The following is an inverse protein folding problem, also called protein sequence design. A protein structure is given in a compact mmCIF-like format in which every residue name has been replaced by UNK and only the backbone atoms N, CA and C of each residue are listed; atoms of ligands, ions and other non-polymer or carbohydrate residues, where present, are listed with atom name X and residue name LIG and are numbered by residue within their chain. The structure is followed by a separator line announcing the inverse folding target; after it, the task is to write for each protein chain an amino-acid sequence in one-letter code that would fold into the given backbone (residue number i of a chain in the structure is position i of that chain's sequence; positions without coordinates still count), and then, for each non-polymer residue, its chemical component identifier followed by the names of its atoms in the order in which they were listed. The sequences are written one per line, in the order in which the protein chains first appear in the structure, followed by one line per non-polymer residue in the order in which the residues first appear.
data_IF_650975687850
#
_entry.id   IF_650975687850
#
_cell.length_a   1.000
_cell.length_b   1.000
_cell.length_c   1.000
_cell.angle_alpha   90.00
_cell.angle_beta   90.00
_cell.angle_gamma   90.00
#
_symmetry.space_group_name_H-M   'P 1'
#
loop_
_entity.id
_entity.type
_entity.pdbx_description
1 polymer ?
#
# COMPACT_ATOMS: atom_id res chain seq x y z
N UNK A 1 5.62 -22.23 -9.45
CA UNK A 1 4.89 -21.96 -7.08
C UNK A 1 6.71 -22.52 -7.23
N UNK A 2 6.57 -21.74 -5.97
CA UNK A 2 7.35 -21.55 -5.10
C UNK A 2 7.63 -23.07 -3.99
N UNK A 3 8.91 -23.54 -4.59
CA UNK A 3 8.54 -25.27 -3.88
C UNK A 3 8.78 -24.45 -2.10
N UNK A 4 8.21 -24.81 -1.25
CA UNK A 4 8.25 -23.88 0.55
C UNK A 4 9.32 -24.99 0.50
N UNK A 5 10.77 -24.19 0.75
CA UNK A 5 11.87 -24.91 1.18
C UNK A 5 11.87 -25.04 2.88
N UNK A 6 11.63 -26.31 3.11
CA UNK A 6 11.50 -27.33 4.48
C UNK A 6 12.84 -27.30 5.30
N UNK A 7 13.50 -26.09 5.77
CA UNK A 7 14.46 -25.87 6.71
C UNK A 7 14.10 -26.11 7.82
N UNK A 8 15.28 -26.74 8.95
CA UNK A 8 14.95 -27.34 9.96
C UNK A 8 14.53 -26.01 11.29
N UNK A 9 15.62 -25.13 11.06
CA UNK A 9 15.15 -23.62 11.94
C UNK A 9 13.69 -23.33 11.69
N UNK A 10 12.83 -23.58 10.40
CA UNK A 10 11.89 -23.05 10.23
C UNK A 10 10.79 -24.29 11.01
N UNK A 11 11.21 -25.39 10.87
CA UNK A 11 10.09 -26.23 11.59
C UNK A 11 10.34 -26.10 12.92
N UNK A 12 11.28 -25.87 13.78
CA UNK A 12 11.49 -25.66 15.08
C UNK A 12 10.89 -24.34 15.69
N UNK A 13 10.80 -23.18 14.88
CA UNK A 13 9.98 -22.31 15.37
C UNK A 13 8.56 -22.67 15.18
N UNK A 14 7.80 -23.57 14.71
CA UNK A 14 6.43 -23.83 14.54
C UNK A 14 6.09 -25.16 15.53
N UNK A 15 7.49 -25.50 15.87
CA UNK A 15 7.13 -26.51 16.98
C UNK A 15 6.95 -25.90 18.20
N UNK A 16 7.72 -24.80 18.31
CA UNK A 16 7.71 -23.48 19.62
C UNK A 16 6.21 -22.56 20.32
N UNK A 17 6.13 -22.07 18.83
CA UNK A 17 5.39 -21.01 18.63
C UNK A 17 4.19 -21.80 18.12
N UNK A 18 2.86 -21.14 18.16
CA UNK A 18 1.64 -21.37 17.60
C UNK A 18 1.50 -19.63 17.63
N UNK A 19 0.81 -19.69 16.30
CA UNK A 19 0.44 -18.42 15.61
C UNK A 19 -1.19 -17.67 16.53
N UNK A 20 -0.78 -16.67 17.03
CA UNK A 20 -1.92 -15.69 17.63
C UNK A 20 -2.96 -14.90 16.91
N UNK A 21 -2.46 -14.56 15.63
CA UNK A 21 -2.97 -13.83 14.49
C UNK A 21 -3.01 -12.31 15.02
N UNK A 22 -2.03 -12.09 15.99
CA UNK A 22 -2.23 -10.46 16.66
C UNK A 22 -1.70 -9.80 15.57
N UNK A 23 -2.34 -8.90 14.68
CA UNK A 23 -1.50 -8.15 13.89
C UNK A 23 -1.75 -6.69 14.25
N UNK A 24 -0.69 -5.88 14.55
CA UNK A 24 -0.57 -4.23 14.96
C UNK A 24 -0.69 -3.68 13.98
N UNK A 25 -0.94 -2.42 14.11
CA UNK A 25 -0.37 -1.51 13.47
C UNK A 25 1.04 -1.38 12.49
N UNK A 26 1.84 -1.53 13.92
CA UNK A 26 3.44 -1.08 14.11
C UNK A 26 3.62 -2.53 13.42
N UNK A 27 3.03 -3.59 13.86
CA UNK A 27 3.49 -4.93 13.55
C UNK A 27 3.14 -4.62 11.84
N UNK A 28 2.37 -4.36 11.54
CA UNK A 28 1.96 -4.62 9.42
C UNK A 28 3.38 -3.75 9.07
N UNK A 29 3.58 -2.06 9.60
CA UNK A 29 4.35 -1.18 9.13
C UNK A 29 5.79 -2.31 8.95
N UNK A 30 6.09 -3.34 10.39
CA UNK A 30 7.35 -3.46 10.18
C UNK A 30 7.85 -4.76 9.04
N UNK A 31 6.47 -5.57 9.03
CA UNK A 31 6.50 -6.58 7.75
C UNK A 31 6.35 -5.74 6.28
N UNK A 32 5.64 -5.28 6.47
CA UNK A 32 5.58 -4.07 4.80
C UNK A 32 6.81 -3.66 4.67
N UNK A 33 7.91 -2.74 5.68
CA UNK A 33 9.01 -2.21 5.64
C UNK A 33 10.49 -2.88 5.48
N UNK A 34 10.58 -3.90 5.91
CA UNK A 34 11.20 -4.99 6.16
C UNK A 34 10.87 -6.28 5.22
N UNK A 35 9.93 -6.11 3.76
CA UNK A 35 9.96 -6.69 3.59
C UNK A 35 11.06 -7.55 2.60
N UNK A 36 11.06 -8.87 2.61
CA UNK A 36 11.63 -10.22 2.76
C UNK A 36 13.37 -10.16 3.31
N UNK A 37 13.62 -9.23 4.10
CA UNK A 37 14.45 -8.88 4.79
C UNK A 37 14.41 -9.22 6.85
N UNK A 38 15.20 -9.74 7.36
CA UNK A 38 15.36 -9.73 9.02
C UNK A 38 15.25 -8.46 9.85
N UNK A 39 14.34 -7.81 10.28
CA UNK A 39 14.70 -6.81 11.36
C UNK A 39 15.77 -6.82 12.01
N UNK A 40 16.48 -8.34 12.58
CA UNK A 40 17.29 -8.28 13.57
C UNK A 40 19.07 -8.54 13.16
N UNK A 41 19.34 -9.01 12.12
CA UNK A 41 20.75 -9.58 11.61
C UNK A 41 20.64 -9.23 10.03
N UNK A 42 19.52 -8.15 9.46
CA UNK A 42 19.74 -7.80 8.26
C UNK A 42 20.03 -8.31 6.68
N UNK A 43 19.73 -10.44 7.35
CA UNK A 43 20.03 -10.67 6.45
C UNK A 43 18.82 -10.81 5.00
N UNK A 44 18.62 -11.21 3.95
CA UNK A 44 17.52 -11.66 2.92
C UNK A 44 17.48 -12.82 3.39
N UNK A 45 15.74 -12.97 3.63
CA UNK A 45 14.65 -14.61 3.82
C UNK A 45 14.79 -14.75 2.01
N UNK A 46 15.13 -16.11 1.87
CA UNK A 46 15.14 -16.74 0.96
C UNK A 46 13.40 -17.02 -0.22
N UNK A 47 13.37 -16.57 -0.89
CA UNK A 47 12.00 -16.93 -1.73
C UNK A 47 11.91 -18.33 -1.26
N UNK A 48 10.19 -18.47 -0.91
CA UNK A 48 10.17 -20.17 -0.51
C UNK A 48 10.23 -20.49 1.31
N UNK A 49 10.52 -19.42 1.94
CA UNK A 49 10.62 -19.03 3.63
C UNK A 49 9.68 -18.55 3.87
N UNK A 50 9.08 -19.11 5.23
CA UNK A 50 9.10 -17.82 5.74
C UNK A 50 10.04 -16.95 6.77
N UNK A 51 9.40 -15.26 6.74
CA UNK A 51 9.47 -15.11 7.49
C UNK A 51 8.83 -14.66 9.24
N UNK A 52 8.73 -14.42 10.12
CA UNK A 52 8.21 -14.67 11.22
C UNK A 52 7.98 -13.34 11.94
N UNK A 53 6.58 -12.84 11.71
CA UNK A 53 6.43 -11.65 12.53
C UNK A 53 5.58 -11.47 13.79
N UNK A 54 5.58 -11.04 15.12
CA UNK A 54 5.68 -11.20 15.92
C UNK A 54 6.00 -9.90 17.05
N UNK A 55 6.41 -10.51 18.22
CA UNK A 55 6.72 -9.67 19.32
C UNK A 55 7.92 -10.27 20.19
N UNK A 56 8.89 -9.36 20.56
CA UNK A 56 9.89 -9.85 21.52
C UNK A 56 9.40 -10.15 23.28
N UNK A 57 10.48 -10.32 24.16
CA UNK A 57 9.97 -9.79 25.16
C UNK A 57 9.47 -8.09 26.00
N UNK A 58 9.81 -7.53 24.84
CA UNK A 58 9.36 -5.88 25.13
C UNK A 58 8.06 -5.60 24.33
N UNK A 59 7.09 -6.56 24.23
CA UNK A 59 6.36 -6.42 22.96
C UNK A 59 6.35 -5.77 21.72
N UNK A 60 7.70 -5.31 21.48
CA UNK A 60 8.31 -4.88 20.68
C UNK A 60 8.13 -5.57 18.80
N UNK A 61 7.49 -5.03 17.73
CA UNK A 61 7.02 -5.95 16.72
C UNK A 61 8.31 -6.25 15.96
N UNK A 62 8.41 -7.22 15.25
CA UNK A 62 9.71 -7.90 14.99
C UNK A 62 8.96 -8.48 13.55
N UNK A 63 10.20 -8.48 12.37
CA UNK A 63 9.62 -9.49 11.30
C UNK A 63 11.58 -10.56 11.32
N UNK A 64 11.10 -11.70 11.55
CA UNK A 64 12.66 -12.10 11.66
C UNK A 64 12.96 -13.17 10.78
N UNK A 65 13.80 -13.79 10.43
CA UNK A 65 14.22 -15.10 9.99
C UNK A 65 14.07 -16.18 10.73
N UNK A 66 14.18 -17.98 10.60
CA UNK A 66 13.86 -18.81 11.56
C UNK A 66 15.07 -18.86 12.37
N UNK A 67 16.39 -18.21 11.99
CA UNK A 67 17.79 -18.27 12.80
C UNK A 67 17.56 -17.07 14.34
N UNK A 68 16.67 -16.10 13.61
CA UNK A 68 16.36 -15.00 14.67
C UNK A 68 14.99 -15.18 15.40
N UNK A 69 14.34 -16.33 15.20
CA UNK A 69 12.89 -16.56 15.53
C UNK A 69 13.40 -16.73 17.07
N UNK A 70 14.34 -17.30 17.64
CA UNK A 70 14.95 -17.15 18.98
C UNK A 70 14.23 -16.01 19.83
N UNK A 71 14.02 -14.86 19.10
CA UNK A 71 14.18 -13.81 19.87
C UNK A 71 13.01 -13.98 20.29
N UNK A 72 12.01 -14.23 19.03
CA UNK A 72 10.74 -14.05 19.59
C UNK A 72 9.89 -14.84 20.52
N UNK A 73 9.32 -13.76 21.59
CA UNK A 73 8.29 -14.39 22.48
C UNK A 73 6.89 -14.46 22.00
N UNK A 74 6.16 -14.07 20.84
CA UNK A 74 4.69 -14.41 20.49
C UNK A 74 5.09 -14.47 18.72
N UNK A 75 4.65 -15.32 18.40
CA UNK A 75 4.40 -15.48 16.70
C UNK A 75 3.17 -14.87 16.42
N UNK A 76 2.96 -13.67 15.68
CA UNK A 76 1.70 -13.33 15.61
C UNK A 76 1.40 -13.94 14.27
N UNK A 77 2.42 -13.89 12.94
CA UNK A 77 1.75 -14.78 11.84
C UNK A 77 2.99 -14.85 11.42
N UNK A 78 3.59 -16.35 10.23
CA UNK A 78 4.18 -16.26 9.60
C UNK A 78 3.98 -15.56 8.27
N UNK A 79 4.76 -15.01 8.07
CA UNK A 79 4.56 -14.41 6.57
C UNK A 79 5.79 -15.03 5.34
N UNK A 80 4.99 -14.96 4.51
CA UNK A 80 5.62 -15.74 2.89
C UNK A 80 5.21 -14.71 2.14
N UNK A 81 6.40 -14.24 1.36
CA UNK A 81 6.49 -13.55 -0.10
C UNK A 81 6.36 -14.58 -1.55
N UNK A 82 5.06 -14.63 -1.92
CA UNK A 82 4.99 -15.26 -2.76
C UNK A 82 5.42 -14.78 -4.70
N UNK A 83 5.12 -13.66 -4.01
CA UNK A 83 5.73 -12.56 -5.46
C UNK A 83 7.15 -11.72 -5.20
N UNK A 84 7.48 -10.68 -6.50
CA UNK A 84 8.36 -10.14 -6.20
C UNK A 84 8.06 -8.57 -5.94
N UNK A 85 6.65 -8.55 -5.52
CA UNK A 85 6.21 -7.02 -5.06
C UNK A 85 6.60 -6.95 -3.94
N UNK A 86 7.70 -5.74 -3.51
CA UNK A 86 7.75 -5.03 -2.91
C UNK A 86 7.39 -3.61 -2.89
N UNK A 87 6.57 -3.31 -1.56
CA UNK A 87 6.06 -1.89 -1.83
C UNK A 87 6.64 -1.39 -0.82
N UNK A 88 7.71 -1.86 -0.26
CA UNK A 88 8.64 -1.22 1.16
C UNK A 88 9.38 0.26 0.56
N UNK A 89 9.48 1.38 1.53
CA UNK A 89 9.33 2.38 0.84
C UNK A 89 10.14 3.23 2.29
N UNK A 90 11.29 4.13 2.06
CA UNK A 90 12.52 4.54 3.23
C UNK A 90 11.19 5.79 4.04
N UNK A 91 11.56 5.17 5.01
CA UNK A 91 10.17 6.46 5.53
C UNK A 91 10.91 7.82 5.86
N UNK A 92 11.80 8.15 5.49
CA UNK A 92 12.63 9.49 5.59
C UNK A 92 12.30 10.36 4.24
N UNK A 93 11.54 9.26 3.32
CA UNK A 93 11.18 10.14 1.88
C UNK A 93 10.23 10.95 1.60
N UNK A 94 10.19 12.15 1.03
CA UNK A 94 9.45 13.51 1.29
C UNK A 94 8.13 12.79 0.05
N UNK A 95 7.32 12.99 0.63
CA UNK A 95 5.80 12.82 0.04
C UNK A 95 4.69 14.58 -0.13
N UNK A 96 4.73 14.30 -1.17
CA UNK A 96 3.27 15.52 -1.63
C UNK A 96 2.29 15.19 -1.79
N UNK A 97 1.05 15.63 -1.40
CA UNK A 97 -0.65 16.06 -2.16
C UNK A 97 -0.63 17.05 -2.87
N UNK A 98 -1.34 16.93 -3.84
CA UNK A 98 -1.76 18.48 -4.38
C UNK A 98 -2.78 18.49 -4.48
N UNK A 99 -3.80 19.34 -4.06
CA UNK A 99 -5.04 19.68 -4.34
C UNK A 99 -5.31 21.33 -4.39
N UNK A 100 -7.07 21.00 -4.64
CA UNK A 100 -7.36 22.58 -4.39
C UNK A 100 -7.82 23.17 -3.40
N UNK A 101 -7.99 24.51 -2.84
CA UNK A 101 -8.18 24.70 -1.57
C UNK A 101 -8.96 24.20 -1.33
N UNK A 102 -10.49 23.96 -1.83
CA UNK A 102 -11.84 23.20 -0.98
C UNK A 102 -11.42 21.95 -0.71
N UNK A 103 -10.24 21.11 -1.03
CA UNK A 103 -9.94 19.71 -0.32
C UNK A 103 -9.03 20.06 0.99
N UNK A 104 -8.22 20.69 0.32
CA UNK A 104 -7.39 21.59 1.85
C UNK A 104 -8.27 21.40 2.95
N UNK A 105 -9.34 22.54 2.84
CA UNK A 105 -10.22 23.08 4.02
C UNK A 105 -11.18 22.02 4.25
N UNK A 106 -11.79 20.91 3.29
CA UNK A 106 -12.45 19.69 3.79
C UNK A 106 -11.02 19.13 4.74
N UNK A 107 -9.96 18.77 4.22
CA UNK A 107 -8.86 18.15 5.39
C UNK A 107 -8.91 18.71 6.84
N UNK A 108 -8.62 20.15 7.00
CA UNK A 108 -8.80 20.99 7.85
C UNK A 108 -10.18 20.89 8.89
N UNK A 109 -10.66 20.67 8.37
CA UNK A 109 -12.08 20.55 9.13
C UNK A 109 -13.00 19.56 9.61
N UNK A 110 -12.17 18.92 8.50
CA UNK A 110 -12.59 17.09 9.21
C UNK A 110 -11.57 16.29 10.16
N UNK A 111 -10.15 16.75 10.16
CA UNK A 111 -9.06 16.51 10.90
C UNK A 111 -9.18 15.14 10.23
N UNK A 112 -9.13 15.03 8.65
CA UNK A 112 -9.17 13.81 8.22
C UNK A 112 -8.28 13.72 6.32
N UNK A 113 -7.63 12.75 6.03
CA UNK A 113 -7.54 12.92 5.01
C UNK A 113 -8.67 11.77 4.37
N UNK A 114 -8.99 12.33 3.02
CA UNK A 114 -10.50 11.99 2.54
C UNK A 114 -9.45 10.34 1.30
N UNK A 115 -9.64 9.14 1.90
CA UNK A 115 -9.62 8.20 1.11
C UNK A 115 -10.39 7.56 0.35
N UNK A 116 -10.77 7.63 -0.98
CA UNK A 116 -11.73 6.76 -2.27
C UNK A 116 -11.42 5.54 -2.71
N UNK A 117 -12.69 5.05 -3.00
CA UNK A 117 -12.52 3.66 -3.51
C UNK A 117 -12.14 4.27 -4.70
N UNK A 118 -11.29 2.63 -4.55
CA UNK A 118 -10.00 2.19 -5.92
C UNK A 118 -10.75 2.51 -7.43
N UNK A 119 -12.06 1.34 -7.13
CA UNK A 119 -12.95 1.36 -8.36
C UNK A 119 -13.28 2.93 -9.10
N UNK A 120 -12.78 4.28 -8.23
CA UNK A 120 -13.65 5.05 -8.79
C UNK A 120 -11.98 6.73 -9.28
N UNK A 121 -10.93 5.63 -9.41
CA UNK A 121 -9.99 6.15 -10.20
C UNK A 121 -10.47 5.81 -11.68
N UNK A 122 -9.84 6.96 -12.42
CA UNK A 122 -9.88 7.03 -13.83
C UNK A 122 -9.06 5.91 -14.37
N UNK A 123 -7.77 5.43 -13.80
CA UNK A 123 -7.45 4.15 -14.51
C UNK A 123 -8.13 2.87 -14.43
N UNK A 124 -8.75 2.37 -15.11
CA UNK A 124 -9.27 1.11 -15.51
C UNK A 124 -9.04 0.01 -14.90
N UNK A 125 -7.07 -0.04 -14.67
CA UNK A 125 -6.34 -0.89 -14.40
C UNK A 125 -6.27 -0.99 -12.58
N UNK A 126 -7.05 0.08 -11.55
CA UNK A 126 -6.85 -0.26 -10.51
C UNK A 126 -7.02 -1.48 -10.04
N UNK A 127 -6.08 -2.16 -9.04
CA UNK A 127 -6.33 -3.58 -8.88
C UNK A 127 -6.53 -4.32 -9.62
N UNK A 128 -6.37 -4.41 -10.72
CA UNK A 128 -6.27 -5.47 -12.30
C UNK A 128 -4.93 -6.41 -12.10
N UNK A 129 -5.85 -7.73 -12.45
CA UNK A 129 -4.81 -9.06 -12.59
C UNK A 129 -3.97 -8.89 -14.01
N UNK A 130 -4.06 -8.01 -14.73
CA UNK A 130 -4.00 -8.08 -16.22
C UNK A 130 -4.61 -7.87 -17.52
N UNK A 131 -4.18 -7.93 -18.60
CA UNK A 131 -5.06 -7.51 -19.54
C UNK A 131 -6.54 -8.31 -19.81
N UNK A 132 -7.34 -8.12 -20.48
CA UNK A 132 -8.72 -8.93 -20.40
C UNK A 132 -8.30 -9.42 -21.46
N UNK A 133 -7.30 -9.38 -22.43
CA UNK A 133 -6.80 -10.20 -23.98
C UNK A 133 -5.82 -11.14 -23.53
N UNK A 134 -5.40 -11.11 -21.82
CA UNK A 134 -4.59 -12.09 -21.64
C UNK A 134 -5.07 -12.98 -20.67
N UNK A 135 -6.62 -12.48 -20.43
CA UNK A 135 -7.01 -13.34 -19.43
C UNK A 135 -7.54 -14.84 -19.09
N UNK A 136 -7.30 -15.30 -20.67
CA UNK A 136 -7.01 -17.10 -20.96
C UNK A 136 -5.86 -17.43 -20.68
N UNK A 137 -4.69 -16.54 -21.06
CA UNK A 137 -3.66 -17.01 -20.45
C UNK A 137 -3.45 -17.42 -18.73
N UNK A 138 -3.91 -16.28 -18.14
CA UNK A 138 -4.03 -16.09 -17.01
C UNK A 138 -4.66 -17.67 -16.33
N UNK A 139 -6.15 -17.51 -16.60
CA UNK A 139 -7.03 -18.44 -16.60
C UNK A 139 -6.10 -19.48 -16.66
N UNK A 140 -5.49 -20.59 -17.61
CA UNK A 140 -4.80 -21.77 -17.96
C UNK A 140 -3.65 -21.93 -16.95
N UNK A 141 -2.79 -20.70 -16.14
CA UNK A 141 -2.28 -20.87 -15.76
C UNK A 141 -2.64 -21.18 -14.21
N UNK A 142 -3.25 -20.70 -14.11
CA UNK A 142 -4.30 -20.84 -12.30
C UNK A 142 -4.82 -22.11 -12.40
N UNK A 143 -5.66 -22.87 -13.40
CA UNK A 143 -6.52 -23.82 -13.50
C UNK A 143 -5.36 -25.04 -13.77
N UNK A 144 -4.22 -25.10 -14.59
CA UNK A 144 -3.28 -25.79 -14.25
C UNK A 144 -2.77 -25.90 -13.16
N UNK A 145 -2.20 -24.93 -11.91
CA UNK A 145 -2.08 -24.88 -11.11
C UNK A 145 -2.77 -26.04 -9.61
N UNK A 146 -4.46 -25.03 -9.75
CA UNK A 146 -5.17 -25.61 -9.08
C UNK A 146 -5.28 -27.08 -9.17
N UNK A 147 -5.26 -27.36 -10.23
CA UNK A 147 -5.12 -29.61 -10.64
C UNK A 147 -4.31 -29.44 -9.76
N UNK A 148 -2.75 -29.17 -10.24
CA UNK A 148 -1.97 -29.84 -9.94
C UNK A 148 -1.92 -29.89 -8.01
N UNK A 149 -2.28 -29.02 -7.34
CA UNK A 149 -2.43 -28.51 -6.01
C UNK A 149 -3.77 -29.99 -5.29
N UNK A 150 -4.82 -30.03 -6.15
CA UNK A 150 -6.17 -30.44 -5.60
C UNK A 150 -5.60 -32.14 -5.56
N UNK A 151 -4.49 -31.98 -6.61
CA UNK A 151 -4.59 -33.70 -7.45
C UNK A 151 -3.59 -33.91 -6.19
N UNK A 152 -2.71 -33.44 -5.53
CA UNK A 152 -1.85 -34.03 -4.51
C UNK A 152 -1.53 -33.32 -3.20
N UNK A 153 -2.87 -33.71 -2.51
CA UNK A 153 -2.99 -33.02 -1.27
C UNK A 153 -2.45 -33.20 -0.33
N UNK A 154 -1.36 -32.47 0.55
CA UNK A 154 -0.60 -32.96 1.51
C UNK A 154 -0.73 -33.87 2.44
N UNK A 155 -1.85 -34.02 2.46
CA UNK A 155 -2.33 -34.97 3.54
C UNK A 155 -4.06 -35.13 3.55
N UNK A 156 -4.16 -36.72 3.55
CA UNK A 156 -5.85 -37.76 3.28
C UNK A 156 -5.56 -37.65 1.44
N UNK A 157 -6.44 -38.68 1.35
CA UNK A 157 -6.60 -39.41 0.02
C UNK A 157 -6.26 -38.32 -1.15
N UNK A 158 -5.60 -39.02 -2.77
CA UNK A 158 -6.43 -38.05 -3.47
C UNK A 158 -7.87 -38.42 -3.62
N UNK A 159 -8.39 -37.12 -4.70
CA UNK A 159 -9.35 -37.04 -4.79
C UNK A 159 -10.03 -37.71 -5.98
N UNK A 160 -10.77 -38.21 -6.31
CA UNK A 160 -11.44 -38.55 -7.66
C UNK A 160 -11.08 -37.66 -8.52
N UNK A 161 -10.71 -38.38 -9.86
CA UNK A 161 -10.32 -37.90 -10.98
C UNK A 161 -11.13 -37.00 -11.40
N UNK A 162 -12.14 -37.21 -11.69
CA UNK A 162 -13.46 -36.72 -12.14
C UNK A 162 -13.62 -35.19 -11.30
N UNK A 163 -13.43 -35.58 -10.45
CA UNK A 163 -13.76 -34.22 -9.63
C UNK A 163 -12.52 -33.08 -9.45
N UNK A 164 -11.13 -33.43 -10.05
CA UNK A 164 -10.61 -32.00 -9.77
C UNK A 164 -10.59 -31.03 -10.57
N UNK A 165 -11.09 -31.81 -12.13
CA UNK A 165 -11.19 -30.26 -12.94
C UNK A 165 -12.28 -29.36 -12.67
N UNK A 166 -13.85 -29.86 -12.14
CA UNK A 166 -14.56 -28.69 -11.34
C UNK A 166 -14.39 -28.06 -10.13
N UNK A 167 -13.66 -28.93 -9.30
CA UNK A 167 -13.24 -28.15 -8.05
C UNK A 167 -11.91 -27.41 -8.33
N UNK A 168 -11.17 -27.54 -9.50
CA UNK A 168 -10.09 -26.29 -9.69
C UNK A 168 -10.86 -24.85 -10.30
N UNK A 169 -11.74 -25.29 -11.14
CA UNK A 169 -12.94 -24.40 -11.88
C UNK A 169 -13.44 -23.68 -10.58
N UNK A 170 -13.90 -23.93 -9.94
CA UNK A 170 -14.86 -23.24 -8.43
C UNK A 170 -13.69 -22.49 -7.60
N UNK A 171 -12.34 -23.25 -8.21
CA UNK A 171 -11.16 -21.91 -6.92
C UNK A 171 -10.87 -20.75 -7.60
N UNK A 172 -10.74 -21.30 -9.40
CA UNK A 172 -10.46 -20.04 -10.23
C UNK A 172 -11.55 -18.58 -10.03
N UNK A 173 -13.04 -19.33 -10.30
CA UNK A 173 -14.11 -18.67 -10.20
C UNK A 173 -13.72 -17.88 -8.64
N UNK A 174 -13.49 -18.18 -7.45
CA UNK A 174 -13.26 -17.54 -6.56
C UNK A 174 -12.48 -16.98 -6.54
N UNK A 175 -10.81 -17.24 -6.43
CA UNK A 175 -9.67 -16.00 -6.66
C UNK A 175 -10.37 -15.18 -7.77
N UNK A 176 -11.38 -14.74 -9.26
CA UNK A 176 -11.56 -14.10 -9.41
C UNK A 176 -11.89 -13.47 -9.05
N UNK A 177 -13.49 -13.74 -8.20
CA UNK A 177 -14.09 -12.47 -7.21
C UNK A 177 -13.34 -11.91 -6.19
N UNK A 178 -12.38 -13.02 -5.40
CA UNK A 178 -11.32 -12.02 -3.86
C UNK A 178 -10.38 -11.22 -5.26
N UNK A 179 -10.51 -11.83 -6.35
CA UNK A 179 -8.93 -10.51 -7.27
C UNK A 179 -10.05 -9.19 -7.66
N UNK A 180 -11.21 -9.37 -8.10
CA UNK A 180 -12.27 -7.99 -8.14
C UNK A 180 -12.22 -7.08 -6.94
N UNK A 181 -12.30 -8.06 -5.43
CA UNK A 181 -12.35 -7.10 -4.39
C UNK A 181 -11.54 -5.94 -4.01
N UNK A 182 -10.50 -6.03 -4.70
CA UNK A 182 -8.98 -5.00 -4.27
C UNK A 182 -9.40 -3.70 -4.90
N UNK A 183 -10.72 -3.58 -5.97
CA UNK A 183 -11.18 -1.75 -6.43
C UNK A 183 -11.91 -2.08 -5.67
N UNK A 184 -12.42 -2.49 -4.49
CA UNK A 184 -13.47 -1.71 -2.90
C UNK A 184 -12.51 -0.95 -2.16
N UNK A 185 -11.17 -1.36 -1.98
CA UNK A 185 -9.91 -1.02 -0.97
C UNK A 185 -10.56 0.66 -1.28
N UNK A 186 -10.33 1.35 -0.03
CA UNK A 186 -9.81 2.77 -0.03
C UNK A 186 -8.79 2.96 0.03
N UNK A 187 -8.69 4.01 -0.76
CA UNK A 187 -6.93 4.49 -1.03
C UNK A 187 -6.43 6.16 -1.04
N UNK A 188 -5.37 6.08 -0.42
CA UNK A 188 -5.13 7.68 -0.28
C UNK A 188 -3.97 8.12 -1.54
N UNK A 189 -3.65 8.59 -2.07
CA UNK A 189 -2.35 8.56 -3.11
C UNK A 189 -1.45 9.92 -2.71
N UNK A 190 -0.31 9.82 -2.80
CA UNK A 190 0.90 10.53 -2.44
C UNK A 190 1.90 10.53 -3.27
N UNK A 191 2.88 11.41 -3.77
CA UNK A 191 3.83 11.25 -4.38
C UNK A 191 5.27 11.60 -3.86
N UNK A 192 5.92 10.66 -3.89
CA UNK A 192 7.43 10.18 -3.43
C UNK A 192 8.38 11.65 -4.36
N UNK A 193 8.66 12.52 -4.00
CA UNK A 193 9.36 13.69 -5.38
C UNK A 193 10.22 14.43 -3.56
N UNK A 194 11.68 14.33 -4.62
CA UNK A 194 12.38 15.71 -4.07
C UNK A 194 12.06 17.16 -3.89
N UNK A 195 11.32 17.59 -4.62
CA UNK A 195 10.97 18.39 -5.03
C UNK A 195 9.29 18.85 -5.90
N UNK A 196 8.97 20.01 -5.79
CA UNK A 196 8.02 19.97 -6.63
C UNK A 196 7.63 19.53 -7.93
N UNK A 197 6.54 18.99 -8.61
CA UNK A 197 6.14 18.49 -9.81
C UNK A 197 4.97 19.66 -10.88
N UNK A 198 5.81 20.03 -12.00
CA UNK A 198 5.11 20.70 -12.80
C UNK A 198 4.07 20.49 -13.64
N UNK A 199 4.44 18.49 -13.55
CA UNK A 199 3.63 18.23 -14.28
C UNK A 199 1.95 17.97 -13.53
N UNK A 200 2.57 17.43 -11.86
CA UNK A 200 1.54 17.30 -11.10
C UNK A 200 0.45 18.81 -10.38
N UNK A 201 1.29 19.53 -10.84
CA UNK A 201 0.32 20.84 -10.28
C UNK A 201 -0.52 21.10 -11.49
N UNK A 202 -0.37 20.89 -12.58
CA UNK A 202 -0.77 20.70 -14.04
C UNK A 202 -2.25 20.15 -14.13
N UNK A 203 -2.17 19.04 -13.31
CA UNK A 203 -3.07 17.84 -13.26
C UNK A 203 -4.35 18.22 -12.07
N UNK A 204 -3.25 18.25 -11.09
CA UNK A 204 -4.12 18.49 -10.08
C UNK A 204 -4.58 19.86 -9.46
N UNK A 205 -4.25 20.68 -10.05
CA UNK A 205 -4.46 22.22 -9.46
C UNK A 205 -4.73 22.89 -11.37
N UNK A 206 -5.07 22.59 -11.75
CA UNK A 206 -4.99 22.93 -13.06
C UNK A 206 -5.49 24.40 -13.91
N UNK A 207 -5.15 25.23 -14.73
CA UNK A 207 -4.99 26.85 -14.59
C UNK A 207 -6.60 26.87 -14.48
N UNK A 208 -6.36 28.69 -13.69
CA UNK A 208 -7.47 28.99 -12.92
C UNK A 208 -7.65 28.16 -11.88
N UNK A 209 -7.22 27.17 -10.87
CA UNK A 209 -7.50 26.74 -10.08
C UNK A 209 -6.68 27.72 -8.95
N UNK A 210 -6.82 27.52 -7.83
CA UNK A 210 -6.07 28.16 -6.97
C UNK A 210 -5.97 26.50 -5.73
N UNK A 211 -5.01 26.59 -5.93
CA UNK A 211 -4.25 25.37 -5.04
C UNK A 211 -3.24 25.35 -4.68
N UNK A 212 -2.67 24.54 -3.83
CA UNK A 212 -1.68 23.61 -3.00
C UNK A 212 -1.14 22.70 -3.11
N UNK A 213 0.02 22.06 -2.18
CA UNK A 213 0.52 20.61 -1.82
C UNK A 213 0.59 20.69 -0.80
N UNK A 214 0.00 19.64 -0.13
CA UNK A 214 0.80 19.45 1.36
C UNK A 214 1.94 18.44 1.72
N UNK A 215 2.84 18.78 1.97
CA UNK A 215 4.33 18.29 2.23
C UNK A 215 4.27 17.72 3.48
N UNK A 216 5.07 16.05 3.19
CA UNK A 216 5.34 15.71 4.60
C UNK A 216 6.37 14.37 3.80
N UNK A 217 6.63 13.35 5.25
CA UNK A 217 7.51 11.77 4.37
C UNK A 217 6.63 10.80 5.03
N UNK A 218 7.16 9.83 4.64
CA UNK A 218 6.42 8.47 4.65
C UNK A 218 5.80 8.21 6.30
N UNK A 219 7.54 8.43 7.46
CA UNK A 219 6.80 8.55 8.72
C UNK A 219 6.22 9.01 9.59
N UNK A 220 6.02 10.01 9.14
CA UNK A 220 4.70 10.95 9.49
C UNK A 220 3.48 10.30 8.84
N UNK A 221 3.52 10.13 7.42
CA UNK A 221 2.22 9.68 7.21
C UNK A 221 1.50 8.24 7.96
N UNK A 222 2.16 7.49 8.31
CA UNK A 222 2.40 6.35 9.37
C UNK A 222 1.75 6.61 10.46
N UNK A 223 2.38 8.03 11.19
CA UNK A 223 2.37 7.94 12.29
C UNK A 223 0.93 8.86 12.36
N UNK A 224 0.28 9.66 12.06
CA UNK A 224 -0.31 10.51 11.59
C UNK A 224 -2.25 9.66 11.46
N UNK A 225 -2.01 8.58 10.83
CA UNK A 225 -3.23 7.49 10.76
C UNK A 225 -3.18 6.15 11.48
N UNK A 226 -2.67 6.36 12.85
CA UNK A 226 -2.31 5.20 13.80
C UNK A 226 -3.67 4.70 14.35
N UNK A 227 -4.24 5.34 13.43
CA UNK A 227 -6.48 4.73 14.44
C UNK A 227 -6.77 3.65 13.20
N UNK A 228 -6.30 3.78 12.12
CA UNK A 228 -6.38 2.66 11.42
C UNK A 228 -5.60 1.58 11.00
N UNK A 229 -6.81 0.42 12.21
CA UNK A 229 -5.86 -0.88 12.46
C UNK A 229 -4.94 -1.60 11.50
N UNK A 230 -5.80 -1.72 10.43
CA UNK A 230 -5.53 -2.24 9.06
C UNK A 230 -4.61 -1.55 7.88
N UNK A 231 -4.13 -0.31 8.22
CA UNK A 231 -3.34 0.39 7.26
C UNK A 231 -2.43 -0.20 6.85
N UNK A 232 -2.02 0.02 5.25
CA UNK A 232 -0.89 -0.35 4.21
C UNK A 232 -0.34 1.08 3.52
N UNK A 233 1.11 1.61 4.13
CA UNK A 233 1.51 2.15 3.12
C UNK A 233 2.38 1.56 2.63
N UNK A 234 2.51 2.39 1.47
CA UNK A 234 3.46 1.67 -0.24
C UNK A 234 3.80 2.05 -1.23
N UNK A 235 4.67 2.37 -1.67
CA UNK A 235 5.20 2.95 -3.31
C UNK A 235 4.34 1.92 -4.29
N UNK A 236 3.83 2.58 -5.49
CA UNK A 236 3.15 1.74 -6.72
C UNK A 236 4.17 1.44 -7.22
N UNK A 237 3.72 -0.18 -7.96
CA UNK A 237 5.11 -0.78 -8.67
C UNK A 237 4.32 -0.41 -10.19
N UNK A 238 5.03 -0.05 -11.26
CA UNK A 238 4.51 -0.02 -12.62
C UNK A 238 5.04 -1.10 -13.23
N UNK A 239 3.84 -1.37 -14.09
CA UNK A 239 4.29 -2.42 -14.67
C UNK A 239 3.29 -2.54 -15.55
N UNK A 240 3.97 -3.08 -16.62
CA UNK A 240 3.56 -3.54 -18.35
C UNK A 240 2.87 -4.67 -17.99
N UNK A 241 1.48 -4.51 -17.91
CA UNK A 241 0.50 -5.22 -18.24
C UNK A 241 0.20 -6.45 -19.36
N UNK A 242 0.88 -5.77 -20.73
CA UNK A 242 1.33 -6.34 -22.24
C UNK A 242 1.92 -7.69 -21.80
N UNK A 243 3.08 -7.71 -20.98
CA UNK A 243 3.96 -8.63 -20.55
C UNK A 243 4.05 -9.39 -19.12
N UNK A 244 3.19 -8.56 -18.20
CA UNK A 244 3.31 -8.66 -16.70
C UNK A 244 1.54 -9.12 -16.35
N UNK A 245 1.49 -10.02 -15.28
CA UNK A 245 0.76 -9.78 -14.73
C UNK A 245 0.59 -9.43 -13.03
N UNK A 246 -0.49 -8.80 -11.89
CA UNK A 246 -0.14 -8.19 -10.91
C UNK A 246 -0.47 -9.69 -10.59
N UNK A 247 -0.04 -10.34 -9.30
CA UNK A 247 -0.40 -11.24 -8.35
C UNK A 247 -0.85 -10.84 -6.97
N UNK A 248 -2.11 -11.16 -6.33
CA UNK A 248 -2.18 -11.18 -5.04
C UNK A 248 -2.82 -10.03 -4.22
N UNK A 249 -3.21 -9.82 -3.40
CA UNK A 249 -3.91 -8.51 -2.79
C UNK A 249 -3.10 -7.64 -3.26
N UNK A 250 -1.47 -6.95 -3.06
CA UNK A 250 -1.09 -6.23 -3.16
C UNK A 250 -1.50 -5.50 -4.58
N UNK A 251 -1.99 -6.61 -5.39
CA UNK A 251 -2.10 -5.59 -7.01
C UNK A 251 -2.92 -3.98 -6.67
N UNK A 252 -3.53 -3.81 -5.07
CA UNK A 252 -3.68 -1.98 -4.98
C UNK A 252 -2.36 -1.29 -4.84
N UNK A 253 -1.36 -1.87 -5.57
CA UNK A 253 -0.40 -1.03 -4.75
C UNK A 253 0.45 -1.56 -6.51
N UNK A 254 -0.20 -1.60 -7.69
CA UNK A 254 0.09 -1.86 -9.45
C UNK A 254 -0.81 -0.96 -9.75
N UNK A 255 0.14 -0.46 -10.39
CA UNK A 255 -0.24 0.77 -11.78
C UNK A 255 0.48 0.23 -13.08
N UNK A 256 -0.23 0.96 -14.34
CA UNK A 256 0.22 1.16 -15.37
C UNK A 256 1.74 1.90 -15.68
N UNK A 257 2.59 1.20 -16.20
CA UNK A 257 3.89 1.56 -16.54
C UNK A 257 3.90 3.03 -17.18
N UNK A 258 3.19 3.37 -18.10
CA UNK A 258 2.57 4.74 -19.05
C UNK A 258 2.47 5.99 -17.40
N UNK A 259 2.29 5.37 -16.43
CA UNK A 259 1.80 6.55 -15.31
C UNK A 259 2.88 6.90 -14.08
N UNK A 260 4.48 6.38 -14.41
CA UNK A 260 5.19 6.68 -13.63
C UNK A 260 5.96 7.36 -12.85
N UNK A 261 5.48 8.45 -14.24
CA UNK A 261 6.00 9.99 -13.84
C UNK A 261 5.10 10.23 -12.47
N UNK A 262 4.26 9.95 -12.06
CA UNK A 262 3.57 9.85 -10.74
C UNK A 262 4.08 9.32 -9.46
N UNK A 263 5.30 8.86 -9.30
CA UNK A 263 6.15 8.63 -8.39
C UNK A 263 5.05 7.99 -7.39
N UNK A 264 3.75 7.49 -7.22
CA UNK A 264 2.69 7.55 -6.72
C UNK A 264 3.40 6.32 -5.35
N UNK A 265 2.54 7.10 -4.05
CA UNK A 265 2.52 6.19 -2.65
C UNK A 265 0.86 6.13 -2.22
N UNK A 266 0.76 4.99 -1.93
CA UNK A 266 -0.69 4.87 -1.22
C UNK A 266 -0.93 4.47 -0.01
N UNK A 267 -1.50 5.33 0.33
CA UNK A 267 -2.09 5.08 2.22
C UNK A 267 -3.52 3.66 1.93
N UNK A 268 -3.29 2.80 1.94
CA UNK A 268 -4.65 1.96 1.69
C UNK A 268 -5.29 1.50 2.91
N UNK A 269 -6.99 1.34 3.21
CA UNK A 269 -7.24 0.65 4.48
C UNK A 269 -8.71 -0.03 3.90
N UNK A 270 -9.28 -1.00 4.21
CA UNK A 270 -10.13 -2.01 3.79
C UNK A 270 -11.53 -1.10 4.15
N UNK A 271 -12.37 -1.53 2.81
CA UNK A 271 -13.44 -1.27 2.68
C UNK A 271 -14.89 -2.10 3.37
N UNK A 272 -14.67 -2.53 4.93
CA UNK A 272 -15.69 -3.31 5.23
C UNK A 272 -17.18 -3.12 5.28
N UNK A 273 -17.55 -2.17 4.40
CA UNK A 273 -19.08 -1.63 4.49
C UNK A 273 -19.81 -2.45 3.26
N UNK A 274 -21.21 -3.57 3.57
CA UNK A 274 -21.81 -4.23 1.99
C UNK A 274 -23.02 -3.37 2.00
N UNK A 275 -23.36 -2.91 0.83
CA UNK A 275 -22.34 -2.41 -0.24
C UNK A 275 -21.21 -1.68 0.24
N UNK A 276 -19.79 -1.94 -0.20
CA UNK A 276 -18.47 -0.68 -0.21
C UNK A 276 -19.11 0.99 -0.38
N UNK A 277 -18.52 1.71 0.28
CA UNK A 277 -19.00 3.06 -0.01
C UNK A 277 -17.65 3.89 -0.88
N UNK A 278 -18.28 4.39 -1.81
CA UNK A 278 -17.12 5.28 -2.63
C UNK A 278 -15.87 5.90 -1.62
N UNK A 279 -16.14 6.40 -0.33
CA UNK A 279 -15.40 6.91 0.02
C UNK A 279 -15.33 7.09 1.43
N UNK A 280 -14.07 7.56 2.38
CA UNK A 280 -14.08 7.57 3.87
C UNK A 280 -13.45 8.61 4.08
N UNK A 281 -13.61 9.69 4.85
CA UNK A 281 -12.84 10.46 5.75
C UNK A 281 -11.59 9.49 6.80
N UNK A 282 -10.91 9.24 6.78
CA UNK A 282 -10.08 8.35 7.83
C UNK A 282 -9.20 9.54 8.66
N UNK A 283 -9.45 9.88 10.09
CA UNK A 283 -9.37 10.51 11.26
C UNK A 283 -7.41 10.73 11.22
N UNK A 284 -6.83 11.67 10.89
CA UNK A 284 -5.35 12.22 10.89
C UNK A 284 -5.39 13.14 12.32
N UNK A 285 -3.75 13.43 12.93
CA UNK A 285 -3.63 14.26 13.52
C UNK A 285 -2.51 15.19 12.48
N UNK A 286 -3.31 16.23 12.07
CA UNK A 286 -2.61 17.41 11.03
C UNK A 286 -1.15 17.50 11.66
N UNK A 287 -1.22 17.54 12.46
CA UNK A 287 -0.10 18.43 13.37
C UNK A 287 1.07 17.39 13.25
N UNK A 288 1.01 16.09 13.58
CA UNK A 288 1.78 15.15 12.73
C UNK A 288 1.95 15.05 11.44
N UNK A 289 0.89 14.94 10.94
CA UNK A 289 1.02 14.85 9.13
C UNK A 289 1.54 15.74 8.58
N UNK A 290 1.42 16.99 8.48
CA UNK A 290 1.52 18.11 8.05
C UNK A 290 3.09 18.94 8.09
N UNK A 291 4.18 18.73 7.21
CA UNK A 291 5.22 19.32 7.40
C UNK A 291 5.25 20.48 6.86
N UNK A 292 4.64 21.30 5.87
CA UNK A 292 4.31 22.36 5.36
C UNK A 292 3.37 22.48 4.19
N UNK A 293 2.83 23.42 4.00
CA UNK A 293 1.77 23.59 2.83
C UNK A 293 2.42 24.49 2.15
N UNK A 294 2.68 24.42 0.89
CA UNK A 294 3.56 24.80 -0.28
C UNK A 294 2.26 25.74 -1.48
N UNK A 295 2.48 26.97 -1.50
CA UNK A 295 0.92 27.67 -2.57
C UNK A 295 1.66 27.23 -3.80
N UNK A 296 0.41 26.56 -4.98
CA UNK A 296 0.89 26.20 -6.02
C UNK A 296 1.07 27.63 -7.22
N UNK A 297 2.34 27.75 -7.97
CA UNK A 297 3.05 28.55 -8.56
C UNK A 297 1.86 29.57 -8.99
N UNK A 298 0.78 28.42 -9.36
CA UNK A 298 -0.40 28.99 -10.66
C UNK A 298 -1.01 30.31 -10.03
N UNK A 299 -1.18 30.22 -8.11
CA UNK A 299 -1.83 30.78 -7.96
C UNK A 299 -1.68 32.65 -7.32
N UNK A 300 -2.45 33.21 -7.47
CA UNK A 300 -2.74 34.72 -7.18
C UNK A 300 -1.46 34.78 -5.59
N UNK A 301 -0.84 36.18 -5.52
CA UNK A 301 -0.08 36.35 -4.47
C UNK A 301 -0.84 36.49 -3.79
N UNK A 302 -2.07 36.88 -3.71
CA UNK A 302 -3.00 37.04 -1.84
C UNK A 302 -3.77 35.83 -1.64
N UNK A 303 -3.13 34.79 -2.42
CA UNK A 303 -3.79 33.03 -2.15
C UNK A 303 -3.51 32.90 -0.58
N UNK A 304 -1.92 32.70 -0.77
CA UNK A 304 -1.24 33.05 0.69
C UNK A 304 -1.89 33.41 1.75
N UNK A 305 -2.39 34.44 1.75
CA UNK A 305 -2.97 34.74 3.19
C UNK A 305 -3.76 34.49 3.53
N UNK A 306 -4.95 33.66 2.48
CA UNK A 306 -6.18 33.16 2.55
C UNK A 306 -6.06 31.63 3.01
N UNK A 307 -5.08 30.80 2.69
CA UNK A 307 -4.83 29.76 3.32
C UNK A 307 -4.05 30.08 4.80
N UNK A 308 -3.33 31.01 4.63
CA UNK A 308 -2.60 31.24 6.16
C UNK A 308 -3.81 31.52 7.35
N UNK A 309 -5.03 32.13 6.61
CA UNK A 309 -5.88 32.65 7.96
C UNK A 309 -6.52 31.56 8.06
N UNK A 310 -7.21 30.59 6.83
CA UNK A 310 -8.18 29.66 6.99
C UNK A 310 -7.13 28.73 7.96
N UNK A 311 -5.77 28.50 7.95
CA UNK A 311 -5.09 27.44 8.27
C UNK A 311 -4.98 27.65 10.30
N UNK A 312 -5.04 28.92 10.39
CA UNK A 312 -5.09 29.43 11.62
C UNK A 312 -6.73 29.42 12.41
N UNK A 313 -7.55 29.19 11.48
CA UNK A 313 -9.12 29.25 11.75
C UNK A 313 -9.53 28.09 12.31
N UNK A 314 -8.82 26.92 11.99
CA UNK A 314 -8.83 25.67 11.81
C UNK A 314 -8.07 25.14 12.58
N UNK A 315 -7.06 26.31 14.19
CA UNK A 315 -6.25 25.95 15.03
C UNK A 315 -5.14 25.33 14.78
N UNK A 316 -4.60 25.56 13.79
CA UNK A 316 -3.28 24.96 12.85
C UNK A 316 -2.51 25.94 12.52
N UNK A 317 -1.20 25.37 12.31
CA UNK A 317 -0.30 26.77 12.56
C UNK A 317 1.06 25.69 11.85
N UNK A 318 1.04 25.39 10.31
CA UNK A 318 1.93 24.94 9.59
C UNK A 318 2.54 25.83 8.68
N UNK A 319 3.77 25.74 8.55
CA UNK A 319 4.76 26.42 7.47
C UNK A 319 4.03 26.63 6.57
N UNK A 320 3.84 27.59 5.67
CA UNK A 320 3.24 27.77 4.28
C UNK A 320 3.99 28.76 3.43
N UNK A 321 4.73 28.14 2.82
CA UNK A 321 5.60 28.41 1.65
C UNK A 321 5.17 28.57 -0.02
N UNK A 322 5.35 29.68 -0.69
CA UNK A 322 5.38 29.63 -1.79
C UNK A 322 6.27 28.61 -3.01
N UNK A 323 5.37 27.80 -3.93
CA UNK A 323 6.00 27.78 -4.97
C UNK A 323 7.87 28.22 -5.16
N UNK A 324 8.99 26.64 -5.40
CA UNK A 324 10.35 27.36 -5.43
C UNK A 324 10.00 27.64 -6.96
N UNK A 325 9.32 27.21 -8.18
CA UNK A 325 9.00 27.32 -9.50
C UNK A 325 8.21 28.76 -9.72
N UNK A 326 8.04 29.52 -8.54
CA UNK A 326 8.62 30.90 -8.73
C UNK A 326 9.43 31.87 -8.77
N UNK A 327 10.63 31.37 -8.41
CA UNK A 327 11.69 32.28 -8.37
C UNK A 327 12.09 32.21 -9.66
N UNK A 328 12.40 33.72 -10.10
CA UNK A 328 12.99 34.41 -11.11
C UNK A 328 14.30 33.79 -11.57
N UNK A 329 14.54 33.24 -12.82
CA UNK A 329 15.80 32.85 -13.02
C UNK A 329 16.89 34.22 -13.41
N UNK A 330 17.75 33.93 -13.22
CA UNK A 330 19.15 35.00 -13.77
C UNK A 330 19.16 34.89 -15.07
N UNK A 331 19.65 35.55 -15.77
CA UNK A 331 20.15 35.46 -17.50
C UNK A 331 21.61 36.55 -17.43
#
# INVERSE_FOLDING_TARGET
MATFKNHEEDREVFRRLSSTGRISGVLRQRIIQNYNVCSLCSKQIEVGRPAFAGYDYKLAPQLVCGACAAYLEELATPVYWQTNLDISIDEGIPLWRYMDFAKYVSMLREEAVYFTRASNFDDIYEGAAGKSSRQKEWDEYYLQSYREIIAHPPTGPAPDENSIGPAAERLLDQTKRIFAEARNSLVSCWHQNSGESEALWKIYCPHGTSGLAVKTNVSKLWNSLVSAPELKVGKVQYLDYATHFAANEERIFCKRSTLSYENEVRAVVPNPERPPVDGSNVPVDLSELIESVIISPYSPPWFQDIVSETTRRYGKSFEIHASEIREPPFY
#
